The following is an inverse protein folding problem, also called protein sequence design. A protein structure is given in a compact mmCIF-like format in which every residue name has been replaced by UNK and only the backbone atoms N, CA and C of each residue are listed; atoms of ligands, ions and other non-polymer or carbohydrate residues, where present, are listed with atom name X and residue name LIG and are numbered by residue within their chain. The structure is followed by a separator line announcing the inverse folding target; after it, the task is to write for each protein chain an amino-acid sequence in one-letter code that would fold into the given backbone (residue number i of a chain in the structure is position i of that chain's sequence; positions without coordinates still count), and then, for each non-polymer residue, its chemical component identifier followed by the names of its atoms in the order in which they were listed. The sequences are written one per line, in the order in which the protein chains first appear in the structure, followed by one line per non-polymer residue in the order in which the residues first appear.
data_IF_046461670635
#
_entry.id   IF_046461670635
#
_cell.length_a   1.000
_cell.length_b   1.000
_cell.length_c   1.000
_cell.angle_alpha   90.00
_cell.angle_beta   90.00
_cell.angle_gamma   90.00
#
_symmetry.space_group_name_H-M   'P 1'
#
loop_
_entity.id
_entity.type
_entity.pdbx_description
1 polymer ?
#
# COMPACT_ATOMS: atom_id res chain seq x y z
N UNK A 1 5.93 -16.56 -3.48
CA UNK A 1 5.91 -17.00 -2.19
C UNK A 1 5.75 -15.92 -1.23
N UNK A 2 5.27 -15.50 0.18
CA UNK A 2 5.23 -14.32 0.59
C UNK A 2 6.16 -14.66 1.55
N UNK A 3 7.21 -13.73 1.62
CA UNK A 3 7.62 -13.80 2.95
C UNK A 3 7.96 -12.66 3.60
N UNK A 4 8.73 -12.79 5.14
CA UNK A 4 9.20 -11.31 5.69
C UNK A 4 9.52 -9.99 4.82
N UNK A 5 11.21 -10.54 4.03
CA UNK A 5 11.14 -9.19 2.80
C UNK A 5 9.73 -8.73 1.95
N UNK A 6 9.32 -9.70 1.73
CA UNK A 6 8.23 -9.40 0.38
C UNK A 6 7.21 -8.36 1.14
N UNK A 7 6.57 -8.88 2.49
CA UNK A 7 6.45 -8.10 3.37
C UNK A 7 6.29 -6.67 3.41
N UNK A 8 7.93 -6.51 4.04
CA UNK A 8 8.41 -5.73 4.22
C UNK A 8 8.81 -4.70 2.78
N UNK A 9 8.83 -5.14 1.91
CA UNK A 9 8.46 -4.18 0.38
C UNK A 9 7.30 -3.69 0.06
N UNK A 10 6.30 -4.24 0.05
CA UNK A 10 4.84 -4.30 0.40
C UNK A 10 4.77 -3.27 1.19
N UNK A 11 4.91 -2.67 2.20
CA UNK A 11 4.67 -1.43 3.20
C UNK A 11 5.88 -0.43 2.67
N UNK A 12 6.62 -0.85 2.21
CA UNK A 12 7.22 0.51 1.96
C UNK A 12 6.71 0.86 0.45
N UNK A 13 6.09 0.12 -0.18
CA UNK A 13 5.01 0.53 -1.35
C UNK A 13 3.79 1.41 -1.29
N UNK A 14 3.31 0.70 0.02
CA UNK A 14 2.33 2.07 0.90
C UNK A 14 2.63 3.02 1.18
N UNK A 15 3.94 3.32 1.51
CA UNK A 15 4.39 4.76 2.04
C UNK A 15 4.23 5.79 0.47
N UNK A 16 4.83 5.25 -0.34
CA UNK A 16 4.14 6.07 -1.80
C UNK A 16 3.72 6.87 -1.62
N UNK A 17 1.76 6.52 -0.87
CA UNK A 17 1.00 7.35 -1.04
C UNK A 17 0.74 8.84 -0.72
N UNK A 18 2.00 9.06 0.59
CA UNK A 18 2.21 10.30 1.31
C UNK A 18 3.23 10.88 0.16
N UNK A 19 3.59 10.44 -0.68
CA UNK A 19 4.77 11.23 -1.77
C UNK A 19 3.35 11.32 -2.95
N UNK A 20 2.69 10.81 -3.22
CA UNK A 20 1.50 10.70 -4.90
C UNK A 20 0.21 11.73 -4.10
N UNK A 21 0.13 11.44 -2.48
CA UNK A 21 -0.87 12.49 -2.02
C UNK A 21 -0.57 14.32 -2.48
N UNK A 22 0.98 14.15 -2.13
CA UNK A 22 1.43 15.97 -1.85
C UNK A 22 1.56 16.11 -3.63
N UNK A 23 2.36 14.94 -4.18
CA UNK A 23 2.10 15.85 -5.61
C UNK A 23 0.76 16.22 -6.26
N UNK A 24 -0.07 15.58 -5.51
CA UNK A 24 -1.66 15.26 -6.27
C UNK A 24 -1.69 16.94 -6.00
N UNK A 25 -1.64 17.32 -4.62
CA UNK A 25 -2.05 18.28 -3.92
C UNK A 25 -1.30 19.61 -4.52
N UNK A 26 0.08 19.18 -4.88
CA UNK A 26 0.31 20.48 -5.36
C UNK A 26 0.33 20.86 -6.87
N UNK A 27 -0.05 19.92 -7.32
CA UNK A 27 -0.94 20.41 -8.80
C UNK A 27 -1.76 20.69 -9.09
N UNK A 28 -2.83 20.86 -7.40
CA UNK A 28 -3.97 21.19 -7.48
C UNK A 28 -4.67 20.39 -8.35
N UNK A 29 -4.71 19.42 -8.10
CA UNK A 29 -5.34 17.82 -8.66
C UNK A 29 -6.63 17.87 -7.67
N UNK A 30 -7.95 17.98 -8.75
CA UNK A 30 -9.74 17.45 -8.41
C UNK A 30 -9.78 16.46 -7.85
N UNK A 31 -10.91 16.38 -7.50
CA UNK A 31 -11.52 15.13 -6.62
C UNK A 31 -11.42 14.07 -7.53
N UNK A 32 -11.13 13.93 -8.48
CA UNK A 32 -11.62 12.39 -9.20
C UNK A 32 -10.16 11.77 -9.08
N UNK A 33 -8.90 12.55 -9.10
CA UNK A 33 -7.50 11.97 -9.50
C UNK A 33 -7.56 11.86 -7.78
N UNK A 34 -7.77 12.30 -6.50
CA UNK A 34 -7.37 11.88 -5.66
C UNK A 34 -8.65 10.56 -5.43
N UNK A 35 -9.89 10.03 -6.21
CA UNK A 35 -10.55 8.88 -5.98
C UNK A 35 -9.84 8.06 -6.65
N UNK A 36 -9.30 8.24 -7.71
CA UNK A 36 -8.11 7.69 -8.16
C UNK A 36 -7.18 6.74 -7.71
N UNK A 37 -6.27 7.77 -7.07
CA UNK A 37 -5.64 7.54 -5.93
C UNK A 37 -5.53 6.18 -5.09
N UNK A 38 -6.83 7.11 -4.50
CA UNK A 38 -7.20 5.98 -3.02
C UNK A 38 -8.07 4.46 -3.71
N UNK A 39 -8.00 4.27 -4.96
CA UNK A 39 -8.82 3.06 -5.10
C UNK A 39 -7.64 2.06 -5.48
N UNK A 40 -6.68 2.95 -5.89
CA UNK A 40 -5.45 2.01 -6.61
C UNK A 40 -5.00 1.66 -4.70
N UNK A 41 -4.61 2.75 -4.11
CA UNK A 41 -3.67 2.36 -2.81
C UNK A 41 -5.06 1.58 -1.70
N UNK A 42 -6.00 1.77 -1.99
CA UNK A 42 -6.78 0.51 -1.36
C UNK A 42 -6.52 -0.77 -1.63
N UNK A 43 -6.67 -0.83 -2.98
CA UNK A 43 -5.81 -2.64 -3.54
C UNK A 43 -4.60 -2.57 -3.07
N UNK A 44 -3.66 -1.83 -2.85
CA UNK A 44 -2.28 -2.08 -2.27
C UNK A 44 -2.55 -2.49 -0.69
N UNK A 45 -3.79 -1.99 -0.22
CA UNK A 45 -3.46 -2.41 1.79
C UNK A 45 -4.05 -3.58 1.59
N UNK A 46 -5.51 -3.95 0.48
CA UNK A 46 -5.76 -5.38 0.82
C UNK A 46 -4.61 -6.50 0.79
N UNK A 47 -3.95 -5.80 -0.45
CA UNK A 47 -2.89 -7.38 -0.17
C UNK A 47 -1.78 -7.28 0.56
N UNK A 48 -1.45 -5.98 0.91
CA UNK A 48 -0.78 -5.82 2.43
C UNK A 48 -1.20 -6.89 3.46
N UNK A 49 -2.67 -6.42 3.78
CA UNK A 49 -3.18 -7.14 4.76
C UNK A 49 -3.36 -8.50 4.37
N UNK A 50 -3.76 -9.13 3.50
CA UNK A 50 -3.73 -10.67 2.94
C UNK A 50 -2.06 -11.03 3.18
N UNK A 51 -1.11 -10.32 2.92
CA UNK A 51 0.36 -10.94 3.34
C UNK A 51 0.45 -11.48 4.30
N UNK A 52 0.34 -10.17 5.24
CA UNK A 52 0.08 -10.26 6.84
C UNK A 52 -0.59 -11.43 7.35
N UNK A 53 -1.48 -11.70 7.19
CA UNK A 53 -2.39 -12.50 7.60
C UNK A 53 -2.08 -13.81 7.14
N UNK A 54 -1.09 -14.39 6.39
CA UNK A 54 -0.42 -15.24 5.57
C UNK A 54 0.64 -15.41 6.19
N UNK A 55 1.33 -14.13 6.76
CA UNK A 55 2.77 -14.84 7.93
C UNK A 55 2.47 -15.04 8.88
N UNK A 56 1.23 -14.53 9.33
CA UNK A 56 0.67 -14.85 10.55
C UNK A 56 0.61 -16.78 10.68
N UNK A 57 -0.19 -16.71 9.68
CA UNK A 57 -0.37 -18.27 9.49
C UNK A 57 0.60 -19.19 9.33
N UNK A 58 1.60 -18.70 8.73
CA UNK A 58 2.78 -19.57 8.71
C UNK A 58 3.76 -19.55 9.32
N UNK A 59 3.63 -18.54 10.46
CA UNK A 59 4.57 -18.03 11.63
C UNK A 59 5.84 -17.46 10.91
N UNK A 60 5.83 -16.64 10.25
CA UNK A 60 7.13 -16.13 9.44
C UNK A 60 7.40 -14.80 9.93
N UNK A 61 6.75 -14.07 10.75
CA UNK A 61 6.84 -13.22 11.41
C UNK A 61 7.79 -12.93 12.91
N UNK A 62 7.59 -14.24 12.95
CA UNK A 62 8.77 -13.93 14.60
C UNK A 62 9.98 -13.88 14.40
#
# INVERSE_FOLDING_TARGET
MTDRFDFEQQIMSCWGMVDDVKLLAKRNAGSADFEALSAVYHHKFEELFEQFETLIRERKLT
#
